data_IF_582355687777
#
_entry.id   IF_582355687777
#
_cell.length_a   1.000
_cell.length_b   1.000
_cell.length_c   1.000
_cell.angle_alpha   90.00
_cell.angle_beta   90.00
_cell.angle_gamma   90.00
#
_symmetry.space_group_name_H-M   'P 1'
#
loop_
_entity.id
_entity.type
_entity.pdbx_description
1 polymer ?
#
# COMPACT_ATOMS: atom_id res chain seq x y z
N UNK A 1 15.14 11.91 13.08
CA UNK A 1 13.85 12.22 13.10
C UNK A 1 13.27 10.74 13.32
N UNK A 2 12.08 10.92 14.54
CA UNK A 2 11.77 9.98 15.32
C UNK A 2 11.47 8.90 14.28
N UNK A 3 11.82 7.30 14.31
CA UNK A 3 11.31 6.30 13.85
C UNK A 3 10.48 5.38 13.63
N UNK A 4 9.49 6.15 15.27
CA UNK A 4 7.96 5.78 15.79
C UNK A 4 6.90 6.11 14.34
N UNK A 5 7.30 7.02 13.52
CA UNK A 5 6.07 7.83 13.06
C UNK A 5 6.17 6.81 11.13
N UNK A 6 6.61 6.23 11.05
CA UNK A 6 6.91 5.29 9.74
C UNK A 6 6.36 4.16 10.14
N UNK A 7 5.95 3.18 11.25
CA UNK A 7 5.46 2.10 11.48
C UNK A 7 3.64 2.32 12.02
N UNK A 8 3.14 3.59 12.18
CA UNK A 8 1.80 3.93 12.72
C UNK A 8 1.36 4.16 11.06
N UNK A 9 1.87 4.86 10.36
CA UNK A 9 1.42 5.32 9.20
C UNK A 9 1.18 4.24 8.48
N UNK A 10 2.15 2.98 8.42
CA UNK A 10 2.27 2.08 7.51
C UNK A 10 0.83 0.74 7.91
N UNK A 11 0.56 1.52 9.06
CA UNK A 11 -0.52 0.45 9.94
C UNK A 11 -1.83 1.24 9.49
N UNK A 12 -2.33 2.63 9.53
CA UNK A 12 -3.23 3.28 9.24
C UNK A 12 -3.68 3.19 7.24
N UNK A 13 -2.00 2.83 6.30
CA UNK A 13 -2.28 2.66 5.49
C UNK A 13 -2.96 1.07 5.03
N UNK A 14 -2.69 0.23 5.60
CA UNK A 14 -3.03 -0.98 5.94
C UNK A 14 -4.45 -1.01 5.97
N UNK A 15 -5.34 -0.77 7.08
CA UNK A 15 -6.29 -0.50 7.72
C UNK A 15 -7.07 0.31 6.57
N UNK A 16 -6.85 1.33 6.34
CA UNK A 16 -7.52 1.93 5.59
C UNK A 16 -7.89 1.16 3.86
N UNK A 17 -7.02 0.35 2.96
CA UNK A 17 -7.29 -0.23 2.30
C UNK A 17 -7.99 -1.68 2.77
N UNK A 18 -8.26 -1.86 3.79
CA UNK A 18 -9.03 -3.00 4.71
C UNK A 18 -10.38 -2.85 4.49
N UNK A 19 -10.96 -1.39 5.23
CA UNK A 19 -11.67 -0.70 5.08
C UNK A 19 -12.14 -0.25 4.01
N UNK A 20 -11.55 0.27 2.46
CA UNK A 20 -12.18 0.42 1.03
C UNK A 20 -12.48 -0.92 1.07
N UNK A 21 -12.39 -2.00 0.75
CA UNK A 21 -12.89 -3.57 0.63
C UNK A 21 -14.08 -3.32 1.29
N UNK A 22 -14.07 -3.13 2.67
CA UNK A 22 -15.08 -3.79 3.32
C UNK A 22 -16.38 -2.24 3.15
N UNK A 23 -16.24 -1.19 2.55
CA UNK A 23 -16.87 -0.28 2.04
C UNK A 23 -17.61 -0.49 1.06
N UNK A 24 -16.63 -0.82 -0.03
CA UNK A 24 -17.45 -1.90 -1.31
C UNK A 24 -18.20 -2.96 -1.18
N UNK A 25 -17.85 -3.66 -0.10
CA UNK A 25 -19.00 -4.99 0.27
C UNK A 25 -20.45 -4.14 0.79
N UNK A 26 -20.18 -3.47 1.56
CA UNK A 26 -21.57 -2.57 2.31
C UNK A 26 -22.28 -1.90 1.06
N UNK A 27 -21.72 -1.78 0.00
CA UNK A 27 -22.22 -1.21 -1.18
C UNK A 27 -23.04 -1.75 -1.67
N UNK A 28 -22.70 -3.09 -1.77
CA UNK A 28 -23.77 -4.12 -2.24
C UNK A 28 -24.88 -4.36 -1.62
N UNK A 29 -25.54 -3.82 -0.44
CA UNK A 29 -26.49 -4.14 0.65
C UNK A 29 -26.71 -2.81 1.50
N UNK A 30 -26.49 -1.81 1.05
CA UNK A 30 -26.16 -0.39 2.40
C UNK A 30 -26.98 0.59 0.99
N UNK A 31 -28.66 0.85 0.32
CA UNK A 31 -28.29 1.91 -0.49
C UNK A 31 -29.52 2.88 0.74
N UNK A 32 -29.53 2.89 1.31
CA UNK A 32 -29.62 4.29 2.87
C UNK A 32 -28.85 5.33 2.03
N UNK A 33 -29.42 6.11 1.62
CA UNK A 33 -28.75 7.85 1.24
C UNK A 33 -28.91 8.35 2.75
N UNK A 34 -27.69 9.13 2.74
CA UNK A 34 -27.17 9.81 3.58
C UNK A 34 -28.15 10.86 4.28
N UNK A 35 -28.79 11.58 3.77
CA UNK A 35 -30.11 12.66 3.79
C UNK A 35 -31.11 11.26 4.99
N UNK A 36 -31.35 10.55 4.90
CA UNK A 36 -32.57 9.74 5.41
C UNK A 36 -31.83 9.55 7.18
N UNK A 37 -30.67 9.37 7.11
CA UNK A 37 -30.21 9.30 8.58
C UNK A 37 -29.70 10.21 8.80
N UNK A 38 -29.61 11.86 8.31
CA UNK A 38 -29.15 12.85 9.16
C UNK A 38 -30.68 13.94 9.31
N UNK A 39 -31.67 13.67 7.95
CA UNK A 39 -32.84 14.38 8.33
C UNK A 39 -32.44 16.02 7.92
N UNK A 40 -31.84 16.17 6.83
CA UNK A 40 -31.37 17.45 6.40
C UNK A 40 -31.57 17.39 4.49
N UNK A 41 -32.28 18.64 4.37
CA UNK A 41 -33.31 18.96 2.94
C UNK A 41 -31.83 18.60 2.35
N UNK A 42 -32.57 17.62 0.73
CA UNK A 42 -31.88 16.93 -0.16
C UNK A 42 -30.95 17.86 -0.91
N UNK A 43 -29.62 18.01 -0.59
CA UNK A 43 -28.44 18.46 -1.50
C UNK A 43 -28.00 17.66 -2.31
N UNK A 44 -27.65 17.32 -3.53
CA UNK A 44 -26.90 16.37 -4.79
C UNK A 44 -25.71 15.52 -3.72
N UNK A 45 -24.79 16.05 -2.76
CA UNK A 45 -24.00 15.67 -2.11
C UNK A 45 -24.37 14.29 -0.81
N UNK A 46 -25.70 14.86 -0.39
CA UNK A 46 -26.46 13.81 0.25
C UNK A 46 -27.28 12.49 -0.09
N UNK A 47 -26.68 12.33 -1.45
CA UNK A 47 -27.73 11.68 -2.00
C UNK A 47 -26.24 10.25 -2.36
N UNK A 48 -25.59 10.50 -1.86
CA UNK A 48 -24.33 9.52 -1.88
C UNK A 48 -25.09 8.90 -0.32
N UNK A 49 -24.45 7.48 -0.43
CA UNK A 49 -24.63 6.32 0.85
C UNK A 49 -23.31 6.09 1.41
N UNK A 50 -23.37 6.13 2.86
CA UNK A 50 -22.27 6.09 3.78
C UNK A 50 -21.15 5.29 3.12
N UNK A 51 -21.36 4.17 2.29
CA UNK A 51 -20.87 2.92 1.83
C UNK A 51 -19.64 3.85 0.99
N UNK A 52 -20.61 4.83 0.01
CA UNK A 52 -19.67 5.20 -0.74
C UNK A 52 -19.12 6.50 -0.82
N UNK A 53 -19.15 7.34 0.33
CA UNK A 53 -18.82 8.69 1.39
C UNK A 53 -17.11 7.60 1.83
N UNK A 54 -17.44 6.26 2.60
CA UNK A 54 -16.07 5.87 2.64
C UNK A 54 -15.45 5.01 1.44
N UNK A 55 -15.99 5.23 0.84
CA UNK A 55 -15.19 4.03 -0.11
C UNK A 55 -14.35 5.20 -1.01
N UNK A 56 -14.70 6.41 -1.11
CA UNK A 56 -14.53 7.74 -2.00
C UNK A 56 -13.45 8.30 -1.19
N UNK A 57 -13.45 8.14 0.15
CA UNK A 57 -12.15 8.60 0.85
C UNK A 57 -11.36 7.74 1.42
N UNK A 58 -11.52 6.28 1.43
CA UNK A 58 -10.44 5.62 1.31
C UNK A 58 -9.77 4.86 0.26
N UNK A 59 -10.29 5.13 -0.99
CA UNK A 59 -9.82 5.24 -2.33
C UNK A 59 -8.54 5.80 -2.86
N UNK A 60 -8.36 6.97 -2.54
CA UNK A 60 -6.69 7.51 -3.22
C UNK A 60 -5.94 6.89 -1.40
N UNK A 61 -6.14 6.23 -0.27
CA UNK A 61 -5.15 5.66 0.52
C UNK A 61 -5.42 3.85 -0.54
N UNK A 62 -6.07 3.04 -0.69
CA UNK A 62 -5.49 1.91 -1.19
C UNK A 62 -4.53 2.05 -2.37
N UNK A 63 -4.95 3.12 -3.33
CA UNK A 63 -4.16 3.78 -4.12
C UNK A 63 -2.89 3.83 -3.81
N UNK A 64 -2.48 4.45 -2.76
CA UNK A 64 -1.37 5.17 -2.50
C UNK A 64 -0.77 3.75 -2.31
N UNK A 65 -1.15 2.67 -1.29
CA UNK A 65 -0.77 1.83 -1.10
C UNK A 65 -0.26 0.83 -1.95
N UNK A 66 -0.91 0.55 -3.02
CA UNK A 66 -0.45 0.25 -4.46
C UNK A 66 0.79 0.44 -5.01
N UNK A 67 1.03 1.77 -4.86
CA UNK A 67 2.05 2.87 -5.71
C UNK A 67 3.27 2.28 -4.20
N UNK A 68 3.10 2.34 -3.28
CA UNK A 68 3.89 2.02 -2.03
C UNK A 68 4.69 0.53 -2.63
N UNK A 69 3.45 -0.45 -2.10
CA UNK A 69 3.79 -1.83 -2.41
C UNK A 69 5.16 -1.60 -4.10
N UNK A 70 4.85 -1.10 -5.21
CA UNK A 70 4.97 -1.27 -6.46
C UNK A 70 7.01 -0.03 -6.21
N UNK A 71 6.54 0.92 -5.42
CA UNK A 71 8.14 1.27 -5.30
C UNK A 71 9.24 0.55 -4.42
N UNK A 72 8.79 -0.29 -3.26
CA UNK A 72 9.18 -1.20 -2.78
C UNK A 72 9.66 -1.90 -3.13
N UNK A 73 9.07 -2.80 -4.03
CA UNK A 73 9.70 -3.73 -4.88
C UNK A 73 10.98 -3.30 -5.84
N UNK A 74 10.31 -2.00 -7.20
CA UNK A 74 11.45 -1.61 -7.67
C UNK A 74 12.78 -1.36 -6.86
N UNK A 75 12.59 -0.87 -5.86
CA UNK A 75 14.06 -0.29 -5.01
C UNK A 75 14.50 -2.16 -4.69
N UNK A 76 13.83 -3.08 -3.99
CA UNK A 76 13.78 -4.23 -4.04
C UNK A 76 15.16 -4.75 -5.19
N UNK A 77 14.38 -5.00 -6.22
CA UNK A 77 14.67 -5.71 -7.31
C UNK A 77 15.61 -4.88 -8.03
N UNK A 78 16.41 -3.55 -7.38
CA UNK A 78 17.70 -3.14 -7.83
C UNK A 78 18.79 -3.67 -6.88
N UNK A 79 18.78 -3.57 -5.27
CA UNK A 79 19.73 -4.05 -4.62
C UNK A 79 19.68 -5.81 -4.55
N UNK A 80 18.58 -6.35 -5.36
CA UNK A 80 18.89 -7.65 -5.08
C UNK A 80 19.85 -7.91 -6.34
N UNK A 81 19.85 -7.02 -7.41
CA UNK A 81 20.89 -7.44 -9.01
C UNK A 81 22.38 -6.85 -8.34
N UNK A 82 22.48 -5.93 -7.67
CA UNK A 82 23.54 -5.57 -6.93
C UNK A 82 24.35 -6.45 -5.68
N UNK A 83 23.37 -7.18 -5.62
CA UNK A 83 23.89 -8.89 -4.09
C UNK A 83 24.41 -9.36 -5.19
N UNK A 84 23.50 -9.76 -6.55
CA UNK A 84 24.07 -10.57 -7.27
C UNK A 84 25.17 -10.55 -7.87
N UNK A 85 25.75 -9.33 -8.40
CA UNK A 85 26.99 -8.73 -8.81
C UNK A 85 28.44 -9.17 -7.64
N UNK A 86 28.18 -8.65 -6.80
CA UNK A 86 28.89 -8.44 -6.05
C UNK A 86 29.12 -10.30 -5.71
N UNK A 87 28.42 -10.80 -5.19
CA UNK A 87 28.29 -12.72 -4.94
C UNK A 87 29.45 -12.57 -6.08
N UNK A 88 29.26 -12.87 -7.83
CA UNK A 88 29.66 -13.02 -8.76
C UNK A 88 31.40 -12.65 -8.87
N UNK A 89 31.28 -11.35 -8.24
CA UNK A 89 32.88 -10.70 -8.18
C UNK A 89 33.81 -11.52 -7.05
N UNK A 90 33.18 -11.96 -6.04
CA UNK A 90 33.68 -12.87 -4.62
C UNK A 90 33.93 -14.18 -5.28
N UNK A 91 33.13 -14.78 -6.06
CA UNK A 91 33.57 -15.63 -6.72
C UNK A 91 34.91 -16.02 -7.51
N UNK A 92 35.12 -14.74 -8.43
CA UNK A 92 36.24 -14.79 -9.28
C UNK A 92 37.54 -14.55 -7.96
N UNK A 93 37.13 -13.74 -7.34
CA UNK A 93 38.50 -13.54 -6.11
C UNK A 93 38.78 -14.93 -5.54
N UNK A 94 37.77 -15.36 -4.96
CA UNK A 94 38.20 -17.03 -4.22
C UNK A 94 38.90 -18.19 -5.18
N UNK A 95 38.42 -17.97 -6.77
CA UNK A 95 39.35 -19.07 -7.48
C UNK A 95 40.19 -18.24 -8.15
N UNK A 96 40.76 -16.83 -7.91
CA UNK A 96 42.16 -16.40 -8.27
C UNK A 96 42.78 -17.10 -6.94
N UNK A 97 42.66 -16.70 -6.27
CA UNK A 97 43.39 -17.58 -4.80
C UNK A 97 43.85 -18.59 -4.82
N UNK A 98 42.37 -19.39 -5.05
CA UNK A 98 42.85 -21.30 -4.92
C UNK A 98 43.82 -21.46 -5.78
N UNK A 99 43.74 -20.77 -6.87
CA UNK A 99 44.43 -21.29 -8.20
C UNK A 99 46.16 -20.56 -7.76
N UNK A 100 46.14 -19.74 -6.69
CA UNK A 100 47.62 -19.32 -6.56
C UNK A 100 48.26 -19.89 -4.92
N UNK A 101 47.23 -20.71 -4.27
CA UNK A 101 47.75 -21.47 -3.70
C UNK A 101 48.23 -23.32 -3.65
N UNK A 102 47.99 -23.53 -5.16
CA UNK A 102 48.31 -24.59 -5.42
C UNK A 102 49.79 -24.59 -6.26
#
# INVERSE_FOLDING_TARGET
MPLSYFQTLLFIICAGNEMFFVALYLMKWVHTPLWRSLGLESSFLLNLSWPELMAAVCLPICALKNIINLVQLWKASKILVGVDLAERAKEREEAAQRAKKI
#
